data_IF_409435852705
#
_entry.id   IF_409435852705
#
_cell.length_a   1.000
_cell.length_b   1.000
_cell.length_c   1.000
_cell.angle_alpha   90.00
_cell.angle_beta   90.00
_cell.angle_gamma   90.00
#
_symmetry.space_group_name_H-M   'P 1'
#
loop_
_entity.id
_entity.type
_entity.pdbx_description
1 polymer ?
#
# COMPACT_ATOMS: atom_id res chain seq x y z
N UNK A 1 -32.67 14.49 16.02
CA UNK A 1 -33.83 13.43 15.57
C UNK A 1 -32.95 13.48 13.38
N UNK A 2 -32.21 12.12 14.35
CA UNK A 2 -31.74 12.34 12.39
C UNK A 2 -32.88 12.00 11.55
N UNK A 3 -33.60 12.64 10.77
CA UNK A 3 -33.91 12.33 9.44
C UNK A 3 -33.85 10.97 8.84
N UNK A 4 -34.88 10.14 8.89
CA UNK A 4 -34.54 8.65 8.47
C UNK A 4 -34.57 9.31 6.91
N UNK A 5 -33.30 8.00 6.77
CA UNK A 5 -32.78 8.40 5.33
C UNK A 5 -33.84 8.17 4.20
N UNK A 6 -35.33 7.54 4.49
CA UNK A 6 -36.53 7.01 3.35
C UNK A 6 -36.89 8.63 3.18
N UNK A 7 -36.81 9.42 4.22
CA UNK A 7 -37.22 10.87 3.97
C UNK A 7 -36.86 11.71 3.45
N UNK A 8 -35.72 11.77 3.28
CA UNK A 8 -35.19 12.89 2.85
C UNK A 8 -35.15 13.07 1.13
N UNK A 9 -35.39 14.48 0.32
CA UNK A 9 -35.38 14.57 -0.64
C UNK A 9 -33.89 13.97 -1.56
N UNK A 10 -33.87 14.17 -2.85
CA UNK A 10 -32.43 14.06 -3.49
C UNK A 10 -31.04 14.78 -3.08
N UNK A 11 -32.14 16.02 -2.55
CA UNK A 11 -30.36 17.57 -1.96
C UNK A 11 -30.18 16.47 -0.74
N UNK A 12 -30.73 16.30 0.23
CA UNK A 12 -30.90 15.79 1.59
C UNK A 12 -29.97 14.35 1.46
N UNK A 13 -29.90 13.34 0.63
CA UNK A 13 -29.71 12.13 0.12
C UNK A 13 -28.11 12.60 -0.12
N UNK A 14 -28.04 13.70 -1.22
CA UNK A 14 -26.42 13.57 -1.71
C UNK A 14 -25.74 14.70 -0.34
N UNK A 15 -26.25 15.51 0.36
CA UNK A 15 -25.30 16.19 1.34
C UNK A 15 -25.14 15.02 2.40
N UNK A 16 -26.27 13.88 2.81
CA UNK A 16 -26.07 13.37 3.74
C UNK A 16 -24.58 12.12 2.95
N UNK A 17 -24.83 12.02 1.67
CA UNK A 17 -23.44 11.40 0.83
C UNK A 17 -22.28 12.03 1.47
N UNK A 18 -21.89 13.03 0.90
CA UNK A 18 -20.96 13.66 1.04
C UNK A 18 -20.74 14.08 2.52
N UNK A 19 -21.01 14.27 3.72
CA UNK A 19 -20.92 14.13 5.11
C UNK A 19 -20.18 13.17 5.25
N UNK A 20 -21.33 11.37 4.81
CA UNK A 20 -20.75 10.29 4.62
C UNK A 20 -19.26 9.62 4.46
N UNK A 21 -18.89 10.54 3.41
CA UNK A 21 -17.89 10.59 2.15
C UNK A 21 -16.28 11.32 3.46
N UNK A 22 -16.58 12.44 3.92
CA UNK A 22 -15.77 13.01 4.35
C UNK A 22 -15.75 12.61 5.50
N UNK A 23 -16.23 12.04 6.44
CA UNK A 23 -16.44 11.40 7.98
C UNK A 23 -15.69 10.13 7.43
N UNK A 24 -15.62 9.33 6.16
CA UNK A 24 -14.89 8.12 6.19
C UNK A 24 -13.32 8.78 5.83
N UNK A 25 -12.99 9.67 5.06
CA UNK A 25 -11.78 10.58 4.88
C UNK A 25 -10.82 10.54 6.15
N UNK A 26 -11.98 11.22 6.84
CA UNK A 26 -11.05 11.74 8.25
C UNK A 26 -10.89 10.59 9.17
N UNK A 27 -11.88 9.22 9.47
CA UNK A 27 -11.39 8.40 10.07
C UNK A 27 -10.22 7.64 9.50
N UNK A 28 -10.54 7.20 7.99
CA UNK A 28 -9.23 6.88 7.56
C UNK A 28 -7.81 7.33 7.79
N UNK A 29 -8.06 8.93 7.54
CA UNK A 29 -6.74 9.38 8.56
C UNK A 29 -6.07 9.53 9.60
N UNK A 30 -7.32 9.27 10.28
CA UNK A 30 -6.99 8.86 11.85
C UNK A 30 -6.05 7.57 11.94
N UNK A 31 -6.93 6.27 11.68
CA UNK A 31 -6.42 5.32 11.48
C UNK A 31 -4.88 4.95 11.51
N UNK A 32 -4.23 5.97 10.25
CA UNK A 32 -3.07 6.18 10.11
C UNK A 32 -2.04 6.70 11.03
N UNK A 33 -3.10 8.06 12.24
CA UNK A 33 -2.06 8.39 12.99
C UNK A 33 -2.09 8.10 13.95
N UNK A 34 -3.43 7.04 14.09
CA UNK A 34 -3.54 5.56 15.52
C UNK A 34 -1.91 4.83 15.44
N UNK A 35 -2.02 4.45 14.06
CA UNK A 35 -1.01 3.46 13.23
C UNK A 35 0.42 3.93 13.67
N UNK A 36 0.65 5.12 13.44
CA UNK A 36 2.27 5.87 13.70
C UNK A 36 2.16 5.78 15.61
N UNK A 37 1.07 6.25 15.69
CA UNK A 37 1.69 6.76 17.31
C UNK A 37 1.98 5.64 18.37
N UNK A 38 0.74 4.01 17.74
CA UNK A 38 1.07 2.72 18.23
C UNK A 38 2.49 2.45 18.24
N UNK A 39 3.34 2.62 16.93
CA UNK A 39 3.87 1.88 16.84
C UNK A 39 5.60 2.99 17.68
N UNK A 40 5.00 4.55 18.16
CA UNK A 40 6.06 5.13 19.14
C UNK A 40 5.87 4.40 20.55
N UNK A 41 4.52 4.08 20.88
CA UNK A 41 4.58 3.23 22.14
C UNK A 41 5.17 1.49 22.15
N UNK A 42 5.35 1.06 20.98
CA UNK A 42 5.97 -0.17 21.29
C UNK A 42 7.52 -0.01 20.44
N UNK A 43 8.72 0.53 21.29
CA UNK A 43 9.65 1.11 20.69
C UNK A 43 10.40 -0.59 20.58
N UNK A 44 11.46 -0.54 19.55
CA UNK A 44 12.54 -1.83 19.69
C UNK A 44 13.38 -1.59 21.12
N UNK A 45 13.17 -0.94 21.84
CA UNK A 45 14.22 -0.75 23.39
C UNK A 45 14.48 -2.50 24.47
N UNK A 46 15.79 -2.73 24.02
CA UNK A 46 15.79 -3.84 24.60
C UNK A 46 15.48 -5.25 23.91
N UNK A 47 15.37 -5.08 22.57
CA UNK A 47 14.84 -6.43 21.77
C UNK A 47 15.92 -6.71 20.83
N UNK A 48 16.25 -8.35 20.65
CA UNK A 48 17.30 -8.35 19.88
C UNK A 48 16.71 -8.17 18.21
N UNK A 49 17.46 -7.86 17.11
CA UNK A 49 17.59 -7.53 15.89
C UNK A 49 17.25 -9.07 15.57
N UNK A 50 16.48 -8.98 14.08
CA UNK A 50 16.13 -10.57 13.64
C UNK A 50 17.61 -11.19 13.17
N UNK A 51 18.55 -10.73 13.16
CA UNK A 51 19.69 -11.31 12.54
C UNK A 51 20.54 -12.26 13.62
N UNK A 52 20.02 -11.93 14.82
CA UNK A 52 20.94 -12.08 16.06
C UNK A 52 20.81 -13.94 16.42
N UNK A 53 21.18 -14.32 17.02
CA UNK A 53 21.24 -15.80 16.93
C UNK A 53 20.50 -16.03 18.41
N UNK A 54 20.50 -14.76 19.51
CA UNK A 54 19.99 -15.15 20.52
C UNK A 54 18.53 -14.65 20.63
N UNK A 55 18.34 -14.51 19.00
CA UNK A 55 16.54 -13.96 19.10
C UNK A 55 15.54 -14.54 19.05
N UNK A 56 15.85 -16.36 19.55
CA UNK A 56 15.06 -16.98 20.13
C UNK A 56 14.38 -17.54 21.17
N UNK A 57 14.58 -16.55 22.20
CA UNK A 57 14.01 -16.67 23.00
C UNK A 57 13.09 -15.22 24.03
N UNK A 58 12.83 -14.56 22.92
CA UNK A 58 12.11 -12.95 23.08
C UNK A 58 11.62 -12.33 22.16
N UNK A 59 10.33 -11.59 21.99
CA UNK A 59 10.44 -10.54 21.25
C UNK A 59 11.33 -10.10 20.16
N UNK A 60 10.85 -9.82 19.33
CA UNK A 60 11.96 -9.25 18.49
C UNK A 60 11.79 -8.08 17.50
N UNK A 61 12.84 -7.35 17.41
CA UNK A 61 12.52 -6.22 16.64
C UNK A 61 12.42 -6.28 15.19
N UNK A 62 11.53 -5.37 14.69
CA UNK A 62 11.45 -4.96 12.77
C UNK A 62 11.05 -4.32 12.24
N UNK A 63 11.54 -3.96 11.33
CA UNK A 63 11.81 -2.69 10.57
C UNK A 63 10.68 -2.96 9.92
N UNK A 64 9.44 -2.68 9.98
CA UNK A 64 8.19 -2.67 8.71
C UNK A 64 8.24 -1.53 7.77
N UNK A 65 8.19 -0.27 7.94
CA UNK A 65 8.87 0.67 6.65
C UNK A 65 9.72 0.56 6.06
N UNK A 66 10.39 1.35 5.36
CA UNK A 66 10.93 1.28 4.40
C UNK A 66 12.30 2.01 5.23
N UNK A 67 13.62 2.19 3.93
CA UNK A 67 14.90 2.82 4.66
C UNK A 67 14.46 4.43 5.49
N UNK A 68 14.97 4.28 6.82
CA UNK A 68 14.44 5.59 7.79
C UNK A 68 13.23 5.72 8.34
N UNK A 69 12.64 4.44 8.53
CA UNK A 69 12.04 4.09 9.87
C UNK A 69 12.39 3.51 10.99
N UNK A 70 11.90 3.91 12.25
CA UNK A 70 12.32 3.10 13.14
C UNK A 70 11.85 1.67 13.17
N UNK A 71 12.47 0.98 13.89
CA UNK A 71 12.14 -0.60 14.52
C UNK A 71 11.24 -0.94 15.00
N UNK A 72 10.31 -1.34 15.42
CA UNK A 72 9.13 -1.72 16.11
C UNK A 72 9.03 -3.01 16.61
N UNK A 73 8.90 -2.94 17.63
CA UNK A 73 8.41 -4.83 18.84
C UNK A 73 7.15 -5.37 17.20
N UNK A 74 8.02 -6.61 17.61
CA UNK A 74 7.57 -7.77 16.04
C UNK A 74 6.08 -7.72 16.35
N UNK A 75 5.18 -7.68 17.72
CA UNK A 75 3.95 -8.11 17.61
C UNK A 75 3.12 -7.33 17.60
N UNK A 76 4.01 -6.02 17.74
CA UNK A 76 2.82 -4.46 17.77
C UNK A 76 1.57 -4.59 16.77
N UNK A 77 2.09 -4.63 15.39
CA UNK A 77 0.97 -4.47 14.92
C UNK A 77 0.30 -5.39 14.69
N UNK A 78 0.35 -6.89 15.18
CA UNK A 78 -0.46 -7.88 15.34
C UNK A 78 -1.63 -7.58 16.32
N UNK A 79 -1.07 -7.34 17.75
CA UNK A 79 -2.02 -6.49 18.86
C UNK A 79 -2.76 -5.72 18.38
N UNK A 80 -2.13 -4.52 18.05
CA UNK A 80 -3.44 -3.70 17.06
C UNK A 80 -4.20 -4.39 16.18
N UNK A 81 -4.09 -4.98 15.33
CA UNK A 81 -4.81 -5.99 14.18
C UNK A 81 -5.91 -6.36 14.85
N UNK A 82 -5.88 -7.05 16.01
CA UNK A 82 -6.70 -8.36 16.55
C UNK A 82 -7.79 -7.34 16.99
N UNK A 83 -7.29 -6.13 17.40
CA UNK A 83 -8.33 -4.68 18.37
C UNK A 83 -9.46 -4.23 16.85
N UNK A 84 -8.98 -4.03 15.94
CA UNK A 84 -9.51 -3.53 14.73
C UNK A 84 -9.74 -4.53 13.55
N UNK A 85 -9.99 -5.50 14.08
CA UNK A 85 -10.50 -6.88 12.78
C UNK A 85 -9.33 -6.63 11.72
N UNK A 86 -8.47 -6.61 11.84
CA UNK A 86 -7.95 -6.84 10.50
C UNK A 86 -6.51 -8.06 10.60
N UNK A 87 -6.73 -8.81 9.51
CA UNK A 87 -5.29 -10.32 9.74
C UNK A 87 -4.21 -9.41 9.67
N UNK A 88 -2.84 -10.66 10.12
CA UNK A 88 -1.65 -10.13 10.40
C UNK A 88 -0.98 -9.31 9.49
N UNK A 89 -1.32 -9.92 8.29
CA UNK A 89 -0.84 -8.91 6.91
C UNK A 89 -1.17 -7.70 6.57
N UNK A 90 -2.79 -7.63 7.46
CA UNK A 90 -3.03 -6.13 6.79
C UNK A 90 -3.01 -5.32 8.03
N UNK A 91 -2.90 -5.92 9.03
CA UNK A 91 -1.86 -5.26 10.40
C UNK A 91 -0.73 -4.92 10.30
N UNK A 92 0.40 -5.15 9.28
CA UNK A 92 1.65 -4.90 9.55
C UNK A 92 1.81 -4.00 8.38
N UNK A 93 0.72 -4.29 7.28
CA UNK A 93 0.69 -3.50 6.45
C UNK A 93 0.09 -1.94 6.99
N UNK A 94 -0.61 -1.66 7.77
CA UNK A 94 -0.82 -0.57 8.04
C UNK A 94 0.30 0.20 8.81
N UNK A 95 0.89 -0.76 9.61
CA UNK A 95 2.05 0.23 10.70
C UNK A 95 3.06 0.31 10.01
N UNK A 96 3.27 -0.56 8.69
CA UNK A 96 4.52 -0.18 7.82
C UNK A 96 4.00 1.28 6.88
N UNK A 97 2.86 1.47 6.13
CA UNK A 97 1.87 2.69 5.38
C UNK A 97 2.41 3.87 6.42
N UNK A 98 1.51 3.57 8.08
CA UNK A 98 1.97 5.05 8.81
C UNK A 98 3.32 5.36 9.23
N UNK A 99 4.16 4.43 9.25
CA UNK A 99 5.70 5.14 9.45
C UNK A 99 6.30 5.38 8.25
N UNK A 100 6.06 4.91 7.27
CA UNK A 100 6.50 5.35 5.86
C UNK A 100 6.11 6.76 5.59
N UNK A 101 4.75 6.76 5.43
CA UNK A 101 4.36 7.91 5.68
C UNK A 101 4.64 9.39 6.63
N UNK A 102 4.97 8.91 7.74
CA UNK A 102 5.35 9.87 8.73
C UNK A 102 6.91 10.12 8.63
N UNK A 103 7.63 9.42 8.53
CA UNK A 103 9.17 9.41 8.36
C UNK A 103 9.95 9.57 6.97
N UNK A 104 9.06 9.30 5.95
CA UNK A 104 9.93 9.54 4.59
C UNK A 104 8.95 10.04 3.75
N UNK A 105 7.78 10.57 4.05
CA UNK A 105 7.01 11.32 3.33
C UNK A 105 5.99 12.20 3.76
N UNK A 106 7.02 13.80 4.28
CA UNK A 106 6.54 14.07 5.12
C UNK A 106 4.99 15.44 4.56
N UNK A 107 5.10 15.86 3.36
CA UNK A 107 4.10 16.27 2.54
C UNK A 107 2.88 15.74 3.13
N UNK A 108 2.22 14.46 2.31
CA UNK A 108 1.79 13.63 2.41
C UNK A 108 1.06 13.59 3.85
N UNK A 109 2.10 13.39 5.03
CA UNK A 109 1.97 12.93 6.33
C UNK A 109 1.55 14.36 6.97
N UNK A 110 1.30 15.23 6.18
CA UNK A 110 0.83 16.39 6.89
C UNK A 110 -0.57 16.91 6.34
N UNK A 111 -0.65 16.11 5.02
CA UNK A 111 -2.44 15.75 4.39
C UNK A 111 -3.49 14.96 5.04
N UNK A 112 -2.54 13.60 5.76
CA UNK A 112 -2.71 12.87 6.45
C UNK A 112 -3.62 13.73 7.75
N UNK A 113 -2.36 14.40 8.63
CA UNK A 113 -2.24 14.99 9.66
C UNK A 113 -3.92 15.92 9.71
N UNK A 114 -4.12 16.72 8.42
CA UNK A 114 -5.01 17.47 8.07
C UNK A 114 -6.61 16.73 7.76
N UNK A 115 -6.38 15.22 7.73
CA UNK A 115 -7.65 14.15 7.65
C UNK A 115 -8.37 15.21 6.55
N UNK A 116 -7.64 15.35 5.07
CA UNK A 116 -8.19 15.53 3.95
C UNK A 116 -7.96 15.26 2.87
N UNK A 117 -6.92 14.03 2.73
CA UNK A 117 -6.85 12.95 1.75
C UNK A 117 -7.72 11.67 1.78
N UNK A 118 -7.99 10.96 0.68
CA UNK A 118 -8.26 9.49 1.38
C UNK A 118 -6.95 8.50 1.35
N UNK A 119 -7.49 8.29 2.50
CA UNK A 119 -6.15 7.10 3.06
C UNK A 119 -5.56 6.02 2.47
N UNK A 120 -6.58 5.31 1.69
CA UNK A 120 -6.12 4.27 0.70
C UNK A 120 -4.68 4.75 -0.08
N UNK A 121 -4.68 6.02 -0.70
CA UNK A 121 -4.09 6.70 -2.09
C UNK A 121 -2.81 7.18 -0.89
N UNK A 122 -2.80 7.57 -0.04
CA UNK A 122 -1.44 7.44 0.81
C UNK A 122 -0.96 6.55 1.24
N UNK A 123 -1.59 5.55 1.57
CA UNK A 123 -0.82 4.26 1.52
C UNK A 123 -0.63 3.51 0.62
N UNK A 124 -1.12 3.78 -1.08
CA UNK A 124 -0.91 3.39 -1.91
C UNK A 124 0.65 3.98 -2.59
N UNK A 125 0.84 5.01 -1.85
CA UNK A 125 2.11 5.63 -2.45
C UNK A 125 3.21 5.27 -1.31
N UNK A 126 2.87 4.68 -0.28
CA UNK A 126 4.17 4.39 0.57
C UNK A 126 4.00 3.17 0.63
N UNK A 127 3.41 2.32 -0.23
CA UNK A 127 3.53 1.01 -0.54
C UNK A 127 4.61 0.65 -1.45
N UNK A 128 3.93 1.79 -2.42
CA UNK A 128 5.16 1.61 -3.91
C UNK A 128 6.52 2.24 -3.71
N UNK A 129 6.82 3.34 -2.88
CA UNK A 129 7.50 4.00 -2.30
C UNK A 129 8.77 3.15 -1.30
N UNK A 130 8.36 2.23 -0.43
CA UNK A 130 8.78 1.24 0.13
C UNK A 130 10.26 0.70 0.10
N UNK A 131 10.66 0.59 -1.09
CA UNK A 131 11.95 -0.10 -1.82
C UNK A 131 12.95 0.90 -2.12
N UNK A 132 12.82 2.30 -2.43
CA UNK A 132 13.14 3.30 -2.51
C UNK A 132 14.36 3.65 -1.17
N UNK A 133 15.09 4.31 -1.45
CA UNK A 133 15.85 5.24 -0.46
C UNK A 133 15.48 6.27 -0.04
N UNK A 134 15.50 6.63 1.04
CA UNK A 134 14.34 7.50 1.81
C UNK A 134 14.49 9.39 0.99
N UNK A 135 15.50 9.36 -0.04
CA UNK A 135 15.64 10.54 -0.63
C UNK A 135 14.96 10.54 -1.91
N UNK A 136 15.02 9.51 -2.29
CA UNK A 136 14.17 8.55 -3.58
C UNK A 136 12.65 9.18 -2.95
N UNK A 137 12.17 8.80 -1.92
CA UNK A 137 10.50 8.76 -1.30
C UNK A 137 10.56 9.98 -1.49
N UNK A 138 11.06 10.85 -0.59
CA UNK A 138 10.82 12.70 -0.60
C UNK A 138 10.47 13.05 -1.74
N UNK A 139 11.74 13.09 -2.85
CA UNK A 139 11.55 13.24 -4.56
C UNK A 139 10.20 13.04 -4.78
N UNK A 140 9.39 11.51 -4.66
CA UNK A 140 7.86 11.47 -4.91
C UNK A 140 7.16 11.59 -4.49
N UNK A 141 7.43 12.66 -2.70
CA UNK A 141 6.48 12.53 -2.07
C UNK A 141 5.93 14.38 -2.65
N UNK A 142 7.27 15.21 -2.80
CA UNK A 142 6.92 16.19 -3.18
C UNK A 142 6.09 16.09 -4.72
N UNK A 143 6.09 15.22 -5.41
CA UNK A 143 5.84 15.75 -6.81
C UNK A 143 4.43 14.75 -6.60
N UNK A 144 3.88 14.10 -5.52
CA UNK A 144 2.85 12.97 -5.81
C UNK A 144 1.64 13.86 -4.69
N UNK A 145 2.36 14.52 -3.42
CA UNK A 145 1.53 15.19 -2.54
C UNK A 145 0.48 16.27 -3.23
N UNK A 146 0.50 17.14 -4.54
CA UNK A 146 -0.42 17.41 -5.15
C UNK A 146 -1.70 17.02 -5.96
N UNK A 147 -1.54 15.62 -6.10
CA UNK A 147 -2.49 15.15 -6.82
C UNK A 147 -3.43 14.24 -6.30
N UNK A 148 -2.74 13.84 -4.89
CA UNK A 148 -3.67 13.06 -3.48
C UNK A 148 -5.39 13.51 -3.45
N UNK A 149 -5.98 12.97 -3.62
CA UNK A 149 -7.46 13.32 -3.04
C UNK A 149 -8.48 14.15 -4.70
N UNK A 150 -7.42 14.32 -5.86
CA UNK A 150 -8.38 14.92 -7.34
C UNK A 150 -7.92 13.85 -8.39
N UNK A 151 -7.50 12.76 -8.41
CA UNK A 151 -7.79 11.89 -9.68
C UNK A 151 -8.00 10.55 -9.15
N UNK A 152 -8.61 10.14 -10.30
CA UNK A 152 -8.85 8.27 -9.48
C UNK A 152 -7.71 7.58 -9.89
N UNK A 153 -8.49 6.19 -9.49
CA UNK A 153 -7.33 5.40 -8.60
C UNK A 153 -6.01 4.88 -10.08
N UNK A 154 -6.71 4.70 -11.38
CA UNK A 154 -6.52 4.60 -12.24
C UNK A 154 -5.08 5.56 -12.75
N UNK A 155 -5.67 6.83 -12.82
CA UNK A 155 -4.41 7.91 -12.73
C UNK A 155 -3.52 8.05 -12.07
N UNK A 156 -3.93 8.09 -10.50
CA UNK A 156 -3.21 7.79 -9.43
C UNK A 156 -1.83 6.64 -9.95
N UNK A 157 -2.26 5.79 -10.09
CA UNK A 157 -1.50 4.64 -10.12
C UNK A 157 -0.41 4.80 -11.49
N UNK A 158 -0.86 5.45 -12.57
CA UNK A 158 -0.46 5.97 -13.49
C UNK A 158 0.84 7.05 -13.49
N UNK A 159 0.53 7.96 -12.28
CA UNK A 159 1.32 9.05 -12.04
C UNK A 159 2.56 8.17 -11.00
N UNK A 160 2.26 7.45 -10.18
CA UNK A 160 2.98 6.39 -9.11
C UNK A 160 4.21 5.54 -10.15
N UNK A 161 3.58 5.36 -10.98
CA UNK A 161 4.33 4.74 -12.17
C UNK A 161 5.33 5.55 -12.30
N UNK A 162 5.00 6.78 -13.24
CA UNK A 162 5.71 7.39 -14.07
C UNK A 162 6.91 8.44 -12.99
N UNK A 163 6.64 8.35 -11.44
CA UNK A 163 7.08 9.22 -10.51
C UNK A 163 8.62 7.95 -10.24
N UNK A 164 7.89 6.76 -9.88
CA UNK A 164 8.84 5.51 -9.59
C UNK A 164 9.91 5.48 -10.66
N UNK A 165 9.77 5.40 -11.91
CA UNK A 165 10.80 5.17 -13.24
C UNK A 165 11.48 6.51 -13.24
N UNK A 166 11.28 7.67 -12.88
CA UNK A 166 11.89 8.76 -12.52
C UNK A 166 12.96 9.18 -11.90
N UNK A 167 12.32 8.56 -11.01
CA UNK A 167 13.43 8.20 -9.59
C UNK A 167 14.59 7.30 -9.53
N UNK A 168 13.71 6.31 -9.82
CA UNK A 168 15.21 5.16 -10.13
C UNK A 168 15.20 4.10 -11.16
N UNK A 169 15.69 4.98 -12.46
CA UNK A 169 15.38 4.15 -13.89
C UNK A 169 16.07 2.81 -13.82
N UNK A 170 17.31 3.16 -13.09
CA UNK A 170 17.98 2.21 -12.71
C UNK A 170 17.61 0.35 -12.44
N UNK A 171 16.93 0.62 -10.65
CA UNK A 171 16.11 -0.16 -10.17
C UNK A 171 14.74 -0.97 -10.89
N UNK A 172 14.14 -0.03 -11.76
CA UNK A 172 13.41 -0.45 -12.50
C UNK A 172 13.90 -0.75 -14.18
N UNK A 173 15.05 -0.68 -14.69
CA UNK A 173 15.82 -1.61 -15.14
C UNK A 173 16.06 -3.06 -15.00
N UNK A 174 16.54 -2.80 -13.97
CA UNK A 174 17.16 -4.73 -13.22
C UNK A 174 16.27 -5.25 -12.89
N UNK A 175 14.68 -4.56 -12.23
CA UNK A 175 13.66 -5.21 -12.46
C UNK A 175 12.86 -5.77 -13.83
N UNK A 176 13.35 -4.96 -14.72
CA UNK A 176 12.28 -5.41 -15.85
C UNK A 176 13.40 -7.00 -16.43
N UNK A 177 14.58 -6.47 -16.23
CA UNK A 177 15.50 -7.64 -16.88
C UNK A 177 15.16 -8.90 -15.70
N UNK A 178 14.74 -8.57 -14.45
CA UNK A 178 14.66 -9.72 -14.02
C UNK A 178 13.31 -10.38 -14.41
N UNK A 179 12.98 -9.86 -14.15
CA UNK A 179 11.05 -10.09 -14.61
C UNK A 179 11.27 -10.90 -16.25
N UNK A 180 12.02 -10.37 -17.21
CA UNK A 180 12.56 -10.69 -18.34
C UNK A 180 12.74 -12.32 -18.44
N UNK A 181 13.78 -12.45 -17.26
CA UNK A 181 14.15 -13.81 -17.15
C UNK A 181 13.21 -14.90 -16.12
N UNK A 182 12.33 -14.25 -15.05
CA UNK A 182 11.52 -15.18 -14.67
C UNK A 182 10.15 -15.20 -15.84
N UNK A 183 10.38 -16.05 -16.32
CA UNK A 183 9.12 -17.13 -17.11
C UNK A 183 8.64 -17.81 -16.10
N UNK A 184 7.25 -17.77 -15.99
CA UNK A 184 6.62 -18.59 -15.19
C UNK A 184 5.16 -19.15 -15.36
N UNK A 185 5.38 -20.66 -15.26
CA UNK A 185 3.79 -20.96 -15.42
C UNK A 185 3.59 -21.42 -14.16
N UNK A 186 1.93 -20.99 -13.50
CA UNK A 186 1.81 -21.31 -11.78
C UNK A 186 0.73 -22.36 -12.25
N UNK A 187 0.78 -23.62 -12.32
CA UNK A 187 -0.48 -23.60 -11.98
C UNK A 187 -1.54 -23.88 -10.43
N UNK A 188 -2.28 -23.23 -10.31
CA UNK A 188 -3.63 -23.53 -9.31
C UNK A 188 -3.70 -25.11 -8.59
N UNK A 189 -3.63 -25.56 -7.72
CA UNK A 189 -4.56 -26.62 -7.25
C UNK A 189 -5.72 -26.91 -7.76
N UNK A 190 -5.95 -27.85 -8.60
CA UNK A 190 -7.38 -28.34 -9.03
C UNK A 190 -8.62 -28.02 -7.92
N UNK A 191 -9.50 -27.44 -8.74
CA UNK A 191 -10.68 -27.49 -7.41
C UNK A 191 -11.41 -28.55 -7.43
N UNK A 192 -12.84 -28.62 -6.83
CA UNK A 192 -13.65 -29.91 -6.88
C UNK A 192 -14.21 -30.33 -7.57
N UNK A 193 -14.02 -29.46 -8.68
CA UNK A 193 -14.73 -29.65 -10.49
C UNK A 193 -13.94 -30.83 -11.18
N UNK A 194 -12.59 -30.77 -10.74
CA UNK A 194 -11.03 -30.97 -11.66
C UNK A 194 -10.68 -29.76 -12.22
N UNK A 195 -11.04 -28.67 -12.77
CA UNK A 195 -10.74 -27.61 -13.30
C UNK A 195 -9.75 -27.04 -12.96
N UNK A 196 -8.60 -26.75 -13.04
CA UNK A 196 -7.09 -26.30 -12.92
C UNK A 196 -7.15 -24.45 -13.58
N UNK A 197 -6.50 -23.71 -12.42
CA UNK A 197 -6.48 -22.16 -13.54
C UNK A 197 -5.17 -22.10 -13.57
N UNK A 198 -5.01 -21.48 -15.05
CA UNK A 198 -3.29 -21.78 -14.66
C UNK A 198 -2.96 -19.98 -14.89
N UNK A 199 -2.32 -19.46 -14.47
CA UNK A 199 -1.65 -18.08 -14.34
C UNK A 199 -0.21 -17.80 -14.96
N UNK A 200 0.11 -17.60 -16.46
CA UNK A 200 1.03 -17.16 -17.15
C UNK A 200 2.14 -15.98 -17.45
N UNK A 201 2.93 -15.66 -16.74
CA UNK A 201 3.08 -14.36 -17.19
C UNK A 201 4.26 -14.63 -18.41
N UNK A 202 3.76 -13.42 -19.45
CA UNK A 202 4.49 -13.48 -20.40
C UNK A 202 5.19 -11.80 -20.60
N UNK A 203 5.75 -11.76 -21.35
CA UNK A 203 6.46 -10.71 -22.20
C UNK A 203 5.65 -9.74 -22.54
N UNK A 204 5.15 -8.16 -22.89
CA UNK A 204 4.30 -7.85 -23.44
C UNK A 204 4.86 -7.65 -24.55
N UNK A 205 4.28 -7.51 -25.55
CA UNK A 205 4.37 -7.30 -27.21
C UNK A 205 5.15 -5.97 -27.06
N UNK A 206 6.23 -6.29 -27.59
CA UNK A 206 6.83 -4.94 -28.43
C UNK A 206 6.06 -4.02 -29.12
N UNK A 207 5.60 -2.80 -28.96
CA UNK A 207 4.24 -2.49 -29.99
C UNK A 207 4.53 -2.71 -31.31
N UNK A 208 4.29 -3.49 -32.05
CA UNK A 208 4.03 -3.53 -33.59
C UNK A 208 4.31 -5.00 -33.98
N UNK A 209 3.26 -5.84 -33.75
CA UNK A 209 3.24 -7.18 -35.02
C UNK A 209 1.89 -7.76 -34.31
N UNK A 210 0.90 -7.51 -35.31
CA UNK A 210 -0.62 -8.16 -35.17
C UNK A 210 0.13 -10.01 -35.58
N UNK A 211 -0.74 -10.40 -34.31
CA UNK A 211 -0.28 -12.54 -34.66
C UNK A 211 -1.77 -12.70 -34.94
N UNK A 212 -1.74 -12.97 -36.61
CA UNK A 212 -2.97 -13.77 -37.23
C UNK A 212 -2.70 -15.41 -36.42
N UNK A 213 -4.09 -15.47 -35.63
CA UNK A 213 -4.16 -16.68 -34.80
C UNK A 213 -4.82 -17.15 -35.98
N UNK A 214 -4.18 -18.93 -36.45
CA UNK A 214 -4.76 -19.65 -37.30
C UNK A 214 -5.36 -21.02 -36.69
N UNK A 215 -6.94 -21.30 -36.43
CA UNK A 215 -7.88 -22.47 -35.88
C UNK A 215 -7.04 -23.34 -36.45
N UNK A 216 -6.87 -24.03 -36.11
CA UNK A 216 -6.50 -25.50 -35.55
C UNK A 216 -7.87 -26.61 -35.47
N UNK A 217 -8.43 -27.00 -36.42
CA UNK A 217 -9.62 -27.83 -36.11
C UNK A 217 -9.13 -29.34 -35.71
N UNK A 218 -9.67 -29.58 -34.52
CA UNK A 218 -9.60 -31.27 -34.13
C UNK A 218 -10.36 -31.59 -33.18
#
# INVERSE_FOLDING_TARGET
MEDALEDLDDRGLVDTAVTNRDAEVAAGCRMLQVAAVWADRHPADGLFHQRTPLAMAGERTMRFGGEGTPDVAEFAPAKLGLEIGLNPAQSQALVADALDLRHRLPRLWSRVRHGNVPAWQTRRIAYRTRTLSLEQAGLVDERLAPFVGKVSAGRLENKIMAELIRVDPEGFARAAEKAATDRDVRLRRPNEYGQQEVSMLLDAPRRGRRVRHGRSRG
#
